data_IF_562653814864
#
_entry.id   IF_562653814864
#
_cell.length_a   1.000
_cell.length_b   1.000
_cell.length_c   1.000
_cell.angle_alpha   90.00
_cell.angle_beta   90.00
_cell.angle_gamma   90.00
#
_symmetry.space_group_name_H-M   'P 1'
#
loop_
_entity.id
_entity.type
_entity.pdbx_description
1 polymer ?
#
# COMPACT_ATOMS: atom_id res chain seq x y z
N UNK A 1 4.53 8.30 1.68
CA UNK A 1 5.58 7.48 1.26
C UNK A 1 6.78 8.58 1.51
N UNK A 2 8.06 7.55 2.38
CA UNK A 2 9.30 8.47 2.61
C UNK A 2 9.97 8.67 1.83
N UNK A 3 10.27 9.70 1.09
CA UNK A 3 11.15 9.35 -0.23
C UNK A 3 12.46 9.98 0.41
N UNK A 4 12.67 10.18 1.91
CA UNK A 4 14.08 10.38 2.62
C UNK A 4 14.65 9.45 2.84
N UNK A 5 13.75 8.42 3.50
CA UNK A 5 14.24 6.62 3.15
C UNK A 5 14.86 6.51 2.20
N UNK A 6 14.10 6.30 0.93
CA UNK A 6 14.64 6.22 -0.09
C UNK A 6 15.94 6.54 -0.72
N UNK A 7 15.93 8.06 -0.44
CA UNK A 7 17.14 8.40 -0.39
C UNK A 7 18.03 8.21 0.55
N UNK A 8 18.08 8.05 1.52
CA UNK A 8 19.00 7.51 2.48
C UNK A 8 19.54 6.47 2.09
N UNK A 9 18.62 5.48 1.37
CA UNK A 9 19.21 4.33 1.02
C UNK A 9 20.21 4.10 -0.52
N UNK A 10 19.75 4.68 -1.33
CA UNK A 10 20.27 5.02 -2.06
C UNK A 10 21.38 5.58 -2.35
N UNK A 11 21.93 6.21 -1.61
CA UNK A 11 22.77 7.54 -0.79
C UNK A 11 23.71 6.33 -0.05
N UNK A 12 23.91 5.20 -0.18
CA UNK A 12 24.48 4.50 0.84
C UNK A 12 26.03 3.87 0.30
N UNK A 13 27.26 4.04 0.33
CA UNK A 13 28.20 3.90 -0.32
C UNK A 13 28.17 2.66 -1.15
N UNK A 14 27.71 1.53 -1.12
CA UNK A 14 28.19 0.36 -1.71
C UNK A 14 26.68 0.69 -2.72
N UNK A 15 26.33 1.39 -3.23
CA UNK A 15 25.48 1.79 -4.19
C UNK A 15 26.37 3.16 -4.94
N UNK A 16 27.45 3.41 -5.05
CA UNK A 16 27.94 4.92 -5.47
C UNK A 16 28.37 4.38 -6.80
N UNK A 17 28.63 3.12 -7.38
CA UNK A 17 29.19 3.05 -9.00
C UNK A 17 27.47 2.61 -9.58
N UNK A 18 26.69 2.30 -8.88
CA UNK A 18 25.25 2.38 -9.50
C UNK A 18 24.10 2.93 -9.13
N UNK A 19 24.00 3.88 -8.81
CA UNK A 19 23.51 5.17 -8.19
C UNK A 19 24.09 6.69 -8.91
N UNK A 20 23.37 6.66 -10.24
CA UNK A 20 23.38 7.52 -11.11
C UNK A 20 22.46 9.00 -10.33
N UNK A 21 22.54 10.33 -11.31
CA UNK A 21 21.58 10.83 -10.54
C UNK A 21 20.19 10.98 -10.42
N UNK A 22 19.32 11.18 -9.10
CA UNK A 22 17.98 11.39 -9.07
C UNK A 22 17.46 11.71 -10.46
N UNK A 23 15.95 10.83 -10.88
CA UNK A 23 15.47 11.18 -11.77
C UNK A 23 14.10 11.88 -11.23
N UNK A 24 13.67 11.09 -10.24
CA UNK A 24 12.09 11.60 -9.91
C UNK A 24 11.99 11.20 -8.49
N UNK A 25 11.34 12.07 -7.70
CA UNK A 25 11.16 13.87 -7.87
C UNK A 25 12.42 14.85 -8.34
N UNK A 26 13.39 14.02 -7.99
CA UNK A 26 14.37 15.26 -8.24
C UNK A 26 14.86 16.15 -7.37
N UNK A 27 15.74 16.21 -7.37
CA UNK A 27 16.35 16.92 -6.35
C UNK A 27 16.26 18.16 -5.53
N UNK A 28 15.28 18.93 -6.66
CA UNK A 28 14.92 20.34 -5.86
C UNK A 28 13.86 20.45 -5.20
N UNK A 29 13.62 18.91 -5.53
CA UNK A 29 11.88 18.69 -4.55
C UNK A 29 12.29 17.88 -3.27
N UNK A 30 12.00 18.94 -2.09
CA UNK A 30 12.72 18.90 -0.92
C UNK A 30 11.85 18.41 0.25
N UNK A 31 10.83 19.87 0.29
CA UNK A 31 9.86 20.09 1.07
C UNK A 31 8.90 19.02 1.56
N UNK A 32 8.53 18.60 2.86
CA UNK A 32 7.40 17.44 2.26
C UNK A 32 5.75 18.12 1.62
N UNK A 33 5.65 19.35 1.47
CA UNK A 33 4.66 20.06 0.93
C UNK A 33 4.67 19.39 -0.86
N UNK A 34 6.27 20.26 -0.87
CA UNK A 34 6.58 19.27 -2.71
C UNK A 34 6.39 18.10 -2.96
N UNK A 35 7.02 17.18 -1.93
CA UNK A 35 6.92 16.10 -1.71
C UNK A 35 5.64 15.36 -2.14
N UNK A 36 4.40 15.43 -1.46
CA UNK A 36 2.87 15.81 -1.29
C UNK A 36 2.36 16.13 -2.52
N UNK A 37 2.45 16.89 -3.59
CA UNK A 37 2.01 17.09 -4.37
C UNK A 37 2.77 16.45 -5.47
N UNK A 38 4.51 15.96 -5.29
CA UNK A 38 4.57 15.27 -6.33
C UNK A 38 4.03 14.08 -6.17
N UNK A 39 3.74 13.42 -4.94
CA UNK A 39 3.25 12.18 -4.99
C UNK A 39 1.07 12.20 -5.56
N UNK A 40 0.78 13.33 -4.94
CA UNK A 40 -0.87 13.45 -5.21
C UNK A 40 -0.61 13.01 -6.72
N UNK A 41 0.50 13.87 -7.84
CA UNK A 41 0.52 13.95 -9.34
C UNK A 41 0.73 12.89 -9.83
N UNK A 42 1.48 12.18 -9.71
CA UNK A 42 2.37 10.91 -9.82
C UNK A 42 2.27 9.62 -9.36
N UNK A 43 1.07 9.18 -8.28
CA UNK A 43 1.16 7.96 -7.91
C UNK A 43 -0.12 7.08 -8.16
N UNK A 44 0.18 5.87 -8.46
CA UNK A 44 0.00 4.67 -9.21
C UNK A 44 -0.67 3.55 -8.38
N UNK A 45 -1.58 2.88 -8.31
CA UNK A 45 -1.88 1.84 -7.97
C UNK A 45 -0.80 1.13 -8.46
N UNK A 46 -0.14 -0.01 -7.23
CA UNK A 46 0.32 -1.39 -8.14
C UNK A 46 -0.56 -2.64 -8.44
N UNK A 47 -1.71 -2.25 -8.62
CA UNK A 47 -2.88 -3.00 -9.13
C UNK A 47 -2.94 -4.29 -7.95
N UNK A 48 -2.88 -4.01 -7.08
CA UNK A 48 -3.43 -5.44 -5.87
C UNK A 48 -4.45 -4.85 -5.03
N UNK A 49 -5.89 -4.98 -5.90
CA UNK A 49 -7.14 -4.71 -5.08
C UNK A 49 -7.58 -5.45 -4.22
N UNK A 50 -7.41 -5.54 -2.92
CA UNK A 50 -8.38 -6.69 -2.11
C UNK A 50 -9.11 -5.98 -0.95
N UNK A 51 -10.48 -6.53 -0.31
CA UNK A 51 -10.87 -6.43 0.60
C UNK A 51 -12.14 -5.69 0.50
N UNK A 52 -12.33 -6.01 -1.02
CA UNK A 52 -13.83 -5.96 -1.40
C UNK A 52 -15.01 -6.42 -0.57
N UNK A 53 -14.90 -8.01 -0.47
CA UNK A 53 -15.79 -8.43 0.43
C UNK A 53 -14.89 -9.22 1.42
N UNK A 54 -14.85 -7.93 2.64
CA UNK A 54 -14.19 -8.08 3.59
C UNK A 54 -14.51 -9.05 4.96
N UNK A 55 -13.47 -9.42 5.33
CA UNK A 55 -13.33 -10.68 6.13
C UNK A 55 -13.40 -9.73 7.52
N UNK A 56 -14.01 -11.29 8.66
CA UNK A 56 -14.31 -10.28 9.81
C UNK A 56 -15.40 -10.95 10.52
N UNK A 57 -15.87 -10.41 12.32
CA UNK A 57 -17.39 -10.59 12.53
C UNK A 57 -17.77 -8.85 13.17
N UNK A 58 -17.34 -8.50 12.07
CA UNK A 58 -18.11 -6.77 12.96
C UNK A 58 -18.83 -6.53 11.44
N UNK A 59 -20.04 -5.51 12.00
CA UNK A 59 -21.32 -5.59 10.72
C UNK A 59 -20.84 -5.19 9.31
N UNK A 60 -19.70 -4.93 9.01
CA UNK A 60 -19.25 -4.82 7.75
C UNK A 60 -18.71 -5.46 6.98
N UNK A 61 -18.67 -7.25 7.99
CA UNK A 61 -17.82 -8.11 7.47
C UNK A 61 -19.05 -9.19 6.45
N UNK A 62 -18.67 -9.44 5.34
CA UNK A 62 -19.22 -10.18 4.23
C UNK A 62 -18.80 -11.73 4.75
N UNK A 63 -17.35 -12.16 4.57
CA UNK A 63 -17.22 -13.46 5.30
C UNK A 63 -16.57 -13.88 6.73
N UNK A 64 -16.30 -15.01 7.08
CA UNK A 64 -15.99 -15.55 8.48
C UNK A 64 -14.61 -15.18 8.44
N UNK A 65 -14.03 -15.76 9.39
CA UNK A 65 -12.14 -16.15 9.26
C UNK A 65 -11.83 -17.29 8.34
N UNK A 66 -12.93 -18.28 8.25
CA UNK A 66 -12.97 -19.53 6.89
C UNK A 66 -13.49 -19.31 5.79
N UNK A 67 -13.77 -17.88 5.24
CA UNK A 67 -13.81 -17.28 4.11
C UNK A 67 -15.59 -17.68 4.14
N UNK A 68 -16.54 -18.02 4.96
CA UNK A 68 -17.73 -17.79 4.76
C UNK A 68 -18.58 -17.10 4.70
N UNK A 69 -19.59 -17.24 3.79
CA UNK A 69 -20.76 -16.03 3.75
C UNK A 69 -21.35 -15.87 4.99
N UNK A 70 -21.23 -14.73 5.25
CA UNK A 70 -22.58 -14.48 6.36
C UNK A 70 -24.05 -14.36 6.18
N UNK A 71 -24.82 -15.06 6.92
CA UNK A 71 -25.96 -15.33 6.60
C UNK A 71 -26.67 -16.27 5.23
N UNK A 72 -25.40 -16.99 5.01
CA UNK A 72 -26.03 -17.92 3.75
C UNK A 72 -24.88 -18.93 3.94
N UNK A 73 -25.96 -20.45 4.04
CA UNK A 73 -24.74 -21.88 4.41
C UNK A 73 -24.53 -22.62 2.82
N UNK A 74 -23.50 -22.75 3.30
CA UNK A 74 -22.67 -23.72 2.00
C UNK A 74 -21.82 -22.75 0.77
N UNK A 75 -21.73 -21.55 1.18
CA UNK A 75 -20.73 -20.68 0.07
C UNK A 75 -19.50 -20.01 0.99
N UNK A 76 -18.67 -20.19 0.18
CA UNK A 76 -17.64 -20.06 0.98
C UNK A 76 -16.52 -19.04 -0.26
N UNK A 77 -16.55 -17.99 -0.03
CA UNK A 77 -15.45 -16.98 -0.79
C UNK A 77 -14.29 -16.59 -0.56
N UNK A 78 -13.11 -17.54 -1.33
CA UNK A 78 -11.99 -17.81 -1.01
C UNK A 78 -10.99 -16.51 -1.94
N UNK A 79 -10.42 -15.61 -1.76
CA UNK A 79 -9.74 -14.82 -2.56
C UNK A 79 -9.14 -13.73 -2.48
N UNK A 80 -8.41 -13.28 -2.77
CA UNK A 80 -7.83 -11.44 -2.40
C UNK A 80 -9.03 -10.23 -2.09
N UNK A 81 -10.39 -10.35 -2.71
CA UNK A 81 -11.21 -9.91 -2.06
C UNK A 81 -11.52 -9.88 -0.50
N UNK A 82 -11.19 -11.07 0.41
CA UNK A 82 -11.59 -10.94 1.48
C UNK A 82 -10.30 -10.81 2.33
N UNK A 83 -9.27 -10.19 2.00
CA UNK A 83 -7.97 -9.46 2.82
C UNK A 83 -8.74 -8.69 4.10
N UNK A 84 -8.34 -9.19 5.27
CA UNK A 84 -8.38 -8.39 6.57
C UNK A 84 -7.28 -7.19 6.38
N UNK A 85 -7.69 -6.02 6.71
CA UNK A 85 -6.23 -4.94 7.23
C UNK A 85 -6.24 -5.23 8.44
N UNK A 86 -5.32 -5.26 9.10
CA UNK A 86 -4.55 -5.23 10.00
C UNK A 86 -4.85 -3.99 10.91
N UNK A 87 -5.60 -3.83 11.51
CA UNK A 87 -5.90 -2.42 12.58
C UNK A 87 -6.05 -1.44 12.24
N UNK A 88 -6.02 -0.21 12.36
CA UNK A 88 -6.27 0.96 11.81
C UNK A 88 -4.91 1.76 12.11
N UNK A 89 -3.92 1.75 11.15
CA UNK A 89 -2.55 2.77 11.86
C UNK A 89 -3.06 3.91 11.99
N UNK A 90 -2.81 4.31 13.72
CA UNK A 90 -3.08 5.48 13.98
C UNK A 90 -1.68 6.15 13.52
#
# INVERSE_FOLDING_TARGET
>A
MRFAITREIMHQPALDKYRGREISPGVECQTDEQLDEFVRNHAETAFHPCGSCKMGYDEMAVVDGEGRVHGWKGYAWWMRRSCRRSSPVT
#
